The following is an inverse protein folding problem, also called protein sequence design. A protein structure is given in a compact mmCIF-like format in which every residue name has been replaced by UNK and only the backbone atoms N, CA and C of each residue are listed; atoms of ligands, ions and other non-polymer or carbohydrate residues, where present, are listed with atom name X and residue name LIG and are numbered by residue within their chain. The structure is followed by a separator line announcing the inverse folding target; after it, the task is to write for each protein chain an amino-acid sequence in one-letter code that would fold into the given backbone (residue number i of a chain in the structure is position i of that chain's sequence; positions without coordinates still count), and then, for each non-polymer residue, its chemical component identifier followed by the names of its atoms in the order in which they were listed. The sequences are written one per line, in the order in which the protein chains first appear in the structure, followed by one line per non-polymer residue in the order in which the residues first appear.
data_IF_579205141016
#
_entry.id   IF_579205141016
#
_cell.length_a   1.000
_cell.length_b   1.000
_cell.length_c   1.000
_cell.angle_alpha   90.00
_cell.angle_beta   90.00
_cell.angle_gamma   90.00
#
_symmetry.space_group_name_H-M   'P 1'
#
loop_
_entity.id
_entity.type
_entity.pdbx_description
1 polymer ?
#
# COMPACT_ATOMS: atom_id res chain seq x y z
N UNK A 1 -2.91 -10.60 13.78
CA UNK A 1 -2.04 -10.52 12.92
C UNK A 1 -2.27 -9.74 11.72
N UNK A 2 -1.33 -8.47 12.24
CA UNK A 2 -0.76 -7.84 10.76
C UNK A 2 -0.28 -8.67 9.79
N UNK A 3 -0.84 -8.83 7.95
CA UNK A 3 -0.51 -9.15 7.34
C UNK A 3 0.74 -9.08 7.14
N UNK A 4 2.11 -9.90 6.61
CA UNK A 4 2.97 -9.48 6.54
C UNK A 4 3.19 -8.53 4.63
N UNK A 5 3.57 -7.61 4.79
CA UNK A 5 3.56 -6.72 3.53
C UNK A 5 4.84 -7.41 2.90
N UNK A 6 3.96 -7.37 1.34
CA UNK A 6 4.96 -8.00 0.77
C UNK A 6 5.48 -6.38 0.25
N UNK A 7 6.93 -6.63 -0.09
CA UNK A 7 7.99 -5.43 -0.93
C UNK A 7 7.80 -6.44 -2.35
N UNK A 8 7.41 -5.39 -3.01
CA UNK A 8 7.69 -5.83 -4.73
C UNK A 8 8.02 -4.27 -5.75
N UNK A 9 8.99 -4.96 -6.43
CA UNK A 9 9.44 -3.62 -7.39
C UNK A 9 8.38 -3.63 -8.47
N UNK A 10 7.73 -2.41 -8.29
CA UNK A 10 6.57 -2.15 -9.62
C UNK A 10 7.63 -1.50 -10.95
N UNK A 11 7.27 -1.98 -12.24
CA UNK A 11 7.95 -1.34 -13.47
C UNK A 11 6.54 -0.38 -13.46
N UNK A 12 6.79 1.18 -13.39
CA UNK A 12 6.24 1.43 -14.36
C UNK A 12 6.14 2.66 -14.86
N UNK A 13 5.65 3.47 -15.98
CA UNK A 13 6.18 4.34 -16.94
C UNK A 13 5.87 5.68 -15.60
N UNK A 14 7.62 6.61 -15.92
CA UNK A 14 8.01 7.06 -15.05
C UNK A 14 6.53 8.50 -14.85
N UNK A 15 6.14 9.34 -15.80
CA UNK A 15 4.99 10.06 -16.13
C UNK A 15 3.65 10.09 -15.49
N UNK A 16 3.46 8.13 -15.08
CA UNK A 16 2.62 7.50 -14.36
C UNK A 16 3.07 7.86 -12.74
N UNK A 17 4.26 7.44 -12.69
CA UNK A 17 4.83 7.81 -11.07
C UNK A 17 4.66 8.68 -10.69
N UNK A 18 4.82 9.74 -11.65
CA UNK A 18 4.55 10.98 -11.19
C UNK A 18 3.46 11.97 -10.93
N UNK A 19 2.03 11.41 -11.49
CA UNK A 19 1.15 11.51 -11.44
C UNK A 19 0.67 10.98 -10.24
N UNK A 20 0.76 9.59 -9.69
CA UNK A 20 0.74 9.36 -8.35
C UNK A 20 1.04 9.59 -7.26
N UNK A 21 2.57 10.20 -7.36
CA UNK A 21 3.41 10.82 -6.50
C UNK A 21 2.45 12.19 -6.26
N UNK A 22 2.31 13.13 -7.39
CA UNK A 22 1.38 14.69 -7.19
C UNK A 22 0.19 14.16 -6.41
N UNK A 23 -0.58 13.30 -6.65
CA UNK A 23 -1.77 13.07 -6.19
C UNK A 23 -1.87 12.52 -4.99
N UNK A 24 -0.97 11.96 -4.45
CA UNK A 24 -0.26 11.12 -3.02
C UNK A 24 -0.45 12.56 -2.22
N UNK A 25 0.58 13.27 -3.04
CA UNK A 25 1.22 14.48 -1.91
C UNK A 25 -0.48 15.92 -2.01
N UNK A 26 -1.14 15.76 -2.59
CA UNK A 26 -2.26 16.50 -2.48
C UNK A 26 -3.26 15.62 -1.63
N UNK A 27 -3.19 15.00 -1.58
CA UNK A 27 -3.96 14.00 -0.02
C UNK A 27 -3.55 13.72 0.99
N UNK A 28 -2.23 14.62 1.45
CA UNK A 28 -1.79 13.88 2.94
C UNK A 28 -1.02 12.74 2.54
N UNK A 29 -0.79 11.86 1.83
CA UNK A 29 -0.58 10.44 1.62
C UNK A 29 0.84 10.18 1.06
N UNK A 30 1.26 9.04 1.79
CA UNK A 30 2.35 8.40 1.02
C UNK A 30 2.13 7.79 -0.52
N UNK A 31 3.20 7.77 -1.67
CA UNK A 31 3.12 7.31 -2.47
C UNK A 31 2.79 5.54 -2.51
N UNK A 32 3.21 5.25 -1.63
CA UNK A 32 2.68 3.49 -1.42
C UNK A 32 1.10 3.81 -1.15
N UNK A 33 0.89 4.58 -0.13
CA UNK A 33 -0.57 4.49 0.53
C UNK A 33 -1.26 4.63 -0.42
N UNK A 34 -0.80 5.78 -1.66
CA UNK A 34 -1.76 6.04 -2.55
C UNK A 34 -1.84 4.94 -3.86
N UNK A 35 -1.44 4.25 -3.86
CA UNK A 35 -1.04 3.32 -4.62
C UNK A 35 -2.12 1.73 -3.94
N UNK A 36 -1.96 1.73 -2.98
CA UNK A 36 -2.22 0.84 -2.75
C UNK A 36 -4.28 1.16 -2.31
N UNK A 37 -4.58 2.07 -1.94
CA UNK A 37 -5.73 3.04 -2.12
C UNK A 37 -6.41 3.08 -3.34
N UNK A 38 -5.77 2.89 -4.70
CA UNK A 38 -6.12 2.86 -5.94
C UNK A 38 -6.42 1.30 -6.69
N UNK A 39 -5.44 0.44 -6.16
CA UNK A 39 -5.48 -0.46 -6.48
C UNK A 39 -6.85 -1.78 -5.68
N UNK A 40 -6.81 -1.60 -4.50
CA UNK A 40 -7.81 -1.92 -3.83
C UNK A 40 -9.04 -1.02 -4.17
N UNK A 41 -9.44 -0.21 -4.68
CA UNK A 41 -10.64 0.93 -5.07
C UNK A 41 -10.97 -0.04 -6.21
N UNK A 42 -9.93 -0.01 -7.44
CA UNK A 42 -9.98 -0.85 -8.49
C UNK A 42 -10.68 -2.59 -8.57
N UNK A 43 -9.93 -2.96 -7.93
CA UNK A 43 -10.27 -4.23 -7.10
C UNK A 43 -11.79 -4.21 -6.62
N UNK A 44 -12.28 -3.58 -5.79
CA UNK A 44 -13.70 -3.40 -5.10
C UNK A 44 -14.57 -3.12 -6.57
N UNK A 45 -14.45 -2.34 -7.21
CA UNK A 45 -15.04 -1.96 -8.47
C UNK A 45 -15.06 -3.12 -9.32
N UNK A 46 -14.38 -3.32 -9.66
CA UNK A 46 -14.16 -4.81 -10.13
C UNK A 46 -15.01 -6.49 -9.87
N UNK A 47 -15.05 -6.05 -8.37
CA UNK A 47 -15.79 -6.98 -7.93
C UNK A 47 -14.78 -8.38 -7.33
N UNK A 48 -13.21 -7.88 -7.43
CA UNK A 48 -12.21 -8.43 -7.19
C UNK A 48 -11.66 -8.35 -5.91
N UNK A 49 -11.96 -7.71 -5.11
CA UNK A 49 -11.44 -7.27 -3.62
C UNK A 49 -11.15 -8.61 -2.66
N UNK A 50 -10.84 -9.48 -2.53
CA UNK A 50 -10.38 -10.65 -1.38
C UNK A 50 -11.33 -10.02 -0.63
N UNK A 51 -11.76 -11.30 0.01
CA UNK A 51 -12.87 -11.02 1.79
C UNK A 51 -11.73 -11.00 2.65
N UNK A 52 -10.73 -11.39 2.75
CA UNK A 52 -9.58 -11.23 3.77
C UNK A 52 -8.99 -10.73 3.86
N UNK A 53 -9.01 -9.79 2.98
CA UNK A 53 -8.24 -8.08 2.74
C UNK A 53 -8.35 -7.01 3.86
N UNK A 54 -7.45 -7.30 4.67
CA UNK A 54 -7.69 -6.55 6.13
C UNK A 54 -7.46 -5.02 5.58
N UNK A 55 -8.33 -4.60 6.91
CA UNK A 55 -8.38 -2.62 6.38
C UNK A 55 -7.33 -1.99 6.32
N UNK A 56 -7.07 -1.15 5.50
CA UNK A 56 -6.10 -0.13 4.89
C UNK A 56 -5.47 0.81 6.23
N UNK A 57 -4.01 0.64 6.54
CA UNK A 57 -3.63 1.21 7.97
C UNK A 57 -3.81 2.64 7.84
N UNK A 58 -3.82 3.23 8.75
CA UNK A 58 -4.05 4.23 9.54
C UNK A 58 -3.14 4.95 8.96
N UNK A 59 -3.39 6.73 8.53
CA UNK A 59 -1.48 7.47 8.57
C UNK A 59 -0.90 7.46 10.19
N UNK A 60 0.57 7.59 9.93
CA UNK A 60 1.03 7.52 11.25
C UNK A 60 2.58 6.80 10.90
N UNK A 61 3.24 6.58 11.96
CA UNK A 61 4.40 5.86 11.64
C UNK A 61 4.34 4.35 12.26
N UNK A 62 4.53 3.10 11.18
CA UNK A 62 4.38 1.82 12.49
C UNK A 62 4.94 1.78 13.81
N UNK A 63 3.91 1.10 14.30
CA UNK A 63 4.29 0.81 16.00
C UNK A 63 5.72 0.12 15.73
N UNK A 64 6.75 -0.14 16.79
CA UNK A 64 8.05 -0.88 16.58
C UNK A 64 7.69 -2.35 16.79
N UNK A 65 6.73 -2.97 16.92
CA UNK A 65 6.31 -3.94 17.14
C UNK A 65 5.87 -4.42 15.67
N UNK A 66 5.41 -4.06 14.91
CA UNK A 66 5.05 -4.44 13.29
C UNK A 66 6.43 -4.71 12.67
N UNK A 67 7.50 -4.16 12.94
CA UNK A 67 8.66 -3.98 11.90
C UNK A 67 9.44 -5.07 12.70
N UNK A 68 9.37 -6.13 13.72
CA UNK A 68 9.75 -7.44 14.35
C UNK A 68 9.53 -8.31 13.61
N UNK A 69 8.55 -8.37 12.37
CA UNK A 69 8.27 -10.04 11.83
C UNK A 69 8.55 -10.05 10.77
N UNK A 70 10.33 -9.41 10.36
CA UNK A 70 10.11 -8.99 8.80
C UNK A 70 11.68 -9.27 8.90
N UNK A 71 12.26 -9.77 9.67
CA UNK A 71 13.74 -10.20 10.01
C UNK A 71 14.22 -11.54 10.20
N UNK A 72 12.54 -12.35 10.44
CA UNK A 72 13.21 -13.52 10.96
C UNK A 72 12.36 -14.92 9.62
N UNK A 73 13.17 -15.02 8.68
CA UNK A 73 13.48 -16.17 7.78
C UNK A 73 14.26 -16.18 6.82
N UNK A 74 15.67 -16.98 7.06
CA UNK A 74 16.47 -16.51 5.84
C UNK A 74 17.68 -15.88 4.88
#
# INVERSE_FOLDING_TARGET
MASERKKLLLRLDPAVHDALARWASDELRSTNAQIEFVLRRALGEAGRLPREAGRMRGPGRPRKSDETGSEQEE
#
